data_IF_018012433244
#
_entry.id   IF_018012433244
#
_cell.length_a   1.000
_cell.length_b   1.000
_cell.length_c   1.000
_cell.angle_alpha   90.00
_cell.angle_beta   90.00
_cell.angle_gamma   90.00
#
_symmetry.space_group_name_H-M   'P 1'
#
loop_
_entity.id
_entity.type
_entity.pdbx_description
1 polymer ?
#
# COMPACT_ATOMS: atom_id res chain seq x y z
N UNK A 1 8.28 1.87 -9.25
CA UNK A 1 8.56 1.38 -7.91
C UNK A 1 9.59 2.49 -7.27
N UNK A 2 9.40 2.42 -6.04
CA UNK A 2 10.66 3.06 -5.37
C UNK A 2 11.40 1.98 -4.63
N UNK A 3 12.44 2.13 -4.26
CA UNK A 3 13.81 1.50 -3.65
C UNK A 3 13.59 1.99 -2.23
N UNK A 4 13.55 0.66 -1.38
CA UNK A 4 13.35 0.82 -0.07
C UNK A 4 13.34 -0.35 0.46
N UNK A 5 13.37 -0.63 2.09
CA UNK A 5 13.01 -1.62 2.88
C UNK A 5 11.83 -1.86 2.62
N UNK A 6 10.95 -3.11 2.77
CA UNK A 6 9.73 -3.49 2.89
C UNK A 6 9.57 -4.82 3.91
N UNK A 7 8.55 -4.62 4.59
CA UNK A 7 8.18 -5.96 5.49
C UNK A 7 6.77 -6.41 4.43
N UNK A 8 6.62 -7.91 5.53
CA UNK A 8 5.48 -8.36 4.77
C UNK A 8 4.27 -7.98 5.96
N UNK A 9 3.75 -7.84 5.78
CA UNK A 9 2.01 -7.59 6.37
C UNK A 9 0.78 -8.43 6.83
N UNK A 10 0.60 -9.06 5.20
CA UNK A 10 -0.42 -10.33 5.17
C UNK A 10 -0.37 -11.08 4.02
N UNK A 11 -0.85 -12.39 4.08
CA UNK A 11 -1.37 -12.87 2.84
C UNK A 11 -2.41 -13.52 3.04
N UNK A 12 -3.30 -12.60 1.77
CA UNK A 12 -4.95 -13.18 2.03
C UNK A 12 -5.26 -13.43 0.49
N UNK A 13 -6.49 -14.54 0.71
CA UNK A 13 -7.37 -14.95 0.14
C UNK A 13 -8.57 -14.11 -0.55
N UNK A 14 -8.28 -13.02 -1.43
CA UNK A 14 -9.49 -12.03 -1.57
C UNK A 14 -11.03 -12.60 -1.88
N UNK A 15 -10.88 -13.87 -2.42
CA UNK A 15 -12.56 -14.52 -2.16
C UNK A 15 -12.35 -16.29 -2.15
N UNK A 16 -11.61 -16.74 -1.10
CA UNK A 16 -11.16 -17.94 -1.12
C UNK A 16 -12.07 -19.25 -1.81
N UNK A 17 -13.99 -19.03 -1.43
CA UNK A 17 -15.01 -20.01 -2.13
C UNK A 17 -15.08 -19.40 -3.97
N UNK A 18 -14.55 -18.56 -4.17
CA UNK A 18 -14.13 -18.27 -5.79
C UNK A 18 -12.99 -18.44 -6.45
N UNK A 19 -11.90 -17.99 -6.00
CA UNK A 19 -10.52 -17.91 -6.64
C UNK A 19 -9.70 -18.63 -5.67
N UNK A 20 -8.71 -19.54 -5.47
CA UNK A 20 -7.12 -19.99 -5.38
C UNK A 20 -5.82 -19.25 -5.08
N UNK A 21 -6.47 -17.78 -5.96
CA UNK A 21 -5.18 -16.60 -6.26
C UNK A 21 -5.00 -16.55 -4.37
N UNK A 22 -3.89 -15.83 -4.06
CA UNK A 22 -2.73 -15.07 -2.79
C UNK A 22 -2.52 -13.51 -3.32
N UNK A 23 -2.78 -12.79 -2.11
CA UNK A 23 -2.19 -11.49 -2.07
C UNK A 23 -1.06 -11.14 -1.27
N UNK A 24 0.04 -11.07 -1.71
CA UNK A 24 0.71 -10.90 -0.82
C UNK A 24 1.33 -9.58 -0.27
N UNK A 25 0.65 -8.90 0.90
CA UNK A 25 0.74 -6.93 1.09
C UNK A 25 2.17 -6.91 1.84
N UNK A 26 2.35 -5.91 1.15
CA UNK A 26 3.60 -5.58 2.37
C UNK A 26 4.16 -3.72 2.80
N UNK A 27 4.21 -3.33 3.44
CA UNK A 27 4.46 -2.05 4.09
C UNK A 27 5.60 -1.47 3.79
N UNK A 28 6.07 -0.42 2.69
CA UNK A 28 7.40 -0.13 2.79
C UNK A 28 7.25 1.52 3.09
N UNK A 29 8.51 2.00 3.31
CA UNK A 29 8.75 3.40 3.89
C UNK A 29 9.12 3.94 2.50
N UNK A 30 8.34 4.81 1.64
CA UNK A 30 8.97 5.75 0.72
C UNK A 30 9.19 7.24 0.63
N UNK A 31 9.77 7.49 -0.36
CA UNK A 31 10.26 8.95 0.13
C UNK A 31 9.90 9.69 -1.72
N UNK A 32 9.41 10.48 -2.10
CA UNK A 32 8.86 10.76 -3.20
C UNK A 32 9.74 11.21 -3.90
N UNK A 33 10.93 11.74 -3.50
CA UNK A 33 12.10 11.47 -3.87
C UNK A 33 12.87 10.26 -4.70
N UNK A 34 12.49 9.54 -4.23
CA UNK A 34 12.77 8.02 -4.94
C UNK A 34 11.62 7.44 -5.91
N UNK A 35 10.67 8.25 -5.97
CA UNK A 35 9.87 8.04 -7.61
C UNK A 35 10.56 8.21 -8.80
N UNK A 36 10.83 7.25 -9.30
CA UNK A 36 11.25 6.56 -10.99
C UNK A 36 10.41 7.14 -12.26
N UNK A 37 8.65 7.23 -11.98
CA UNK A 37 8.23 7.91 -13.07
C UNK A 37 6.51 8.56 -12.07
N UNK A 38 6.65 9.36 -13.16
CA UNK A 38 4.63 10.12 -12.76
C UNK A 38 3.26 9.15 -12.59
N UNK A 39 3.65 7.58 -13.27
CA UNK A 39 2.47 7.41 -13.12
C UNK A 39 3.29 5.87 -12.67
N UNK A 40 1.82 4.46 -12.84
CA UNK A 40 2.16 3.08 -12.58
C UNK A 40 2.40 2.92 -14.06
N UNK A 41 1.90 1.46 -14.28
CA UNK A 41 1.61 0.47 -15.34
C UNK A 41 2.60 0.10 -16.28
N UNK A 42 2.53 -1.11 -17.14
CA UNK A 42 3.24 -1.41 -17.91
C UNK A 42 2.00 -0.99 -19.19
N UNK A 43 2.47 -0.18 -20.56
CA UNK A 43 1.86 0.14 -21.73
C UNK A 43 0.81 -1.10 -22.74
N UNK A 44 1.79 -1.99 -22.43
CA UNK A 44 1.65 -4.05 -22.92
C UNK A 44 0.35 -4.20 -22.57
N UNK A 45 0.01 -3.79 -21.25
CA UNK A 45 -0.95 -4.26 -20.13
C UNK A 45 -2.02 -3.52 -20.23
N UNK A 46 -2.20 -2.09 -21.09
CA UNK A 46 -3.19 -0.89 -20.71
C UNK A 46 -3.70 -1.00 -19.29
N UNK A 47 -2.82 -0.60 -18.80
CA UNK A 47 -3.22 -0.36 -17.40
C UNK A 47 -2.99 1.29 -17.62
N UNK A 48 -3.85 1.69 -16.92
CA UNK A 48 -3.72 3.53 -16.76
C UNK A 48 -3.57 3.71 -15.11
N UNK A 49 -2.78 4.00 -14.83
CA UNK A 49 -2.38 4.01 -13.23
C UNK A 49 -1.62 5.26 -13.13
N UNK A 50 -2.49 6.00 -11.52
CA UNK A 50 -2.16 7.61 -11.62
C UNK A 50 -2.03 6.53 -9.74
N UNK A 51 -0.45 7.73 -9.33
CA UNK A 51 -0.25 7.43 -8.16
C UNK A 51 -0.66 8.81 -7.72
N UNK A 52 -1.40 9.26 -6.33
CA UNK A 52 -1.77 9.62 -5.24
C UNK A 52 -1.53 9.61 -4.11
N UNK A 53 -1.48 10.71 -3.41
CA UNK A 53 -0.41 10.50 -2.26
C UNK A 53 -1.57 11.67 -1.38
N UNK A 54 -2.02 10.41 -0.40
CA UNK A 54 -3.06 11.47 0.53
C UNK A 54 -2.07 11.27 2.15
N UNK A 55 -2.74 11.74 2.97
CA UNK A 55 -2.57 11.96 4.38
C UNK A 55 -3.27 10.64 5.27
N UNK A 56 -2.28 10.50 5.85
CA UNK A 56 -2.96 9.13 6.67
C UNK A 56 -4.62 9.19 7.15
N UNK A 57 -4.56 10.38 8.00
CA UNK A 57 -6.44 11.22 8.26
C UNK A 57 -7.18 10.61 7.57
N UNK A 58 -6.84 11.44 5.65
CA UNK A 58 -7.58 11.27 4.57
C UNK A 58 -7.66 9.82 4.10
N UNK A 59 -6.82 9.11 3.75
CA UNK A 59 -7.27 7.79 3.43
C UNK A 59 -7.84 7.05 4.41
N UNK A 60 -8.20 6.74 5.95
CA UNK A 60 -8.71 6.42 6.55
C UNK A 60 -10.35 6.92 6.68
N UNK A 61 -10.34 8.15 6.23
CA UNK A 61 -11.64 9.22 6.07
C UNK A 61 -12.27 8.40 4.74
N UNK A 62 -11.71 8.47 3.55
CA UNK A 62 -11.89 8.05 2.38
C UNK A 62 -12.36 6.04 2.71
N UNK A 63 -11.86 5.75 3.35
CA UNK A 63 -12.84 4.38 4.02
C UNK A 63 -13.48 4.19 4.98
N UNK A 64 -13.76 5.26 5.52
CA UNK A 64 -15.52 5.74 6.13
C UNK A 64 -16.55 5.92 5.42
N UNK A 65 -16.33 6.99 4.23
CA UNK A 65 -17.01 6.62 3.45
C UNK A 65 -17.41 6.36 2.16
N UNK A 66 -16.76 5.05 2.20
CA UNK A 66 -16.45 4.28 1.02
C UNK A 66 -15.79 4.66 -0.28
N UNK A 67 -15.00 5.51 0.02
CA UNK A 67 -14.56 6.14 -1.52
C UNK A 67 -13.23 4.81 -1.61
N UNK A 68 -12.54 4.50 -0.57
CA UNK A 68 -11.72 3.27 -0.70
C UNK A 68 -12.06 1.88 -0.24
N UNK A 69 -12.83 1.12 -1.68
CA UNK A 69 -13.41 0.00 -1.72
C UNK A 69 -12.80 -1.23 -2.08
N UNK A 70 -11.09 -1.35 -2.01
CA UNK A 70 -10.65 -2.30 -2.36
C UNK A 70 -10.17 -2.97 -0.90
N UNK A 71 -10.22 -4.33 -1.42
CA UNK A 71 -10.17 -5.16 0.23
C UNK A 71 -8.52 -4.69 0.63
N UNK A 72 -7.57 -4.97 -0.39
CA UNK A 72 -6.37 -4.85 0.38
C UNK A 72 -5.79 -3.67 0.61
N UNK A 73 -6.03 -2.90 -0.24
CA UNK A 73 -6.10 -1.05 0.71
C UNK A 73 -6.41 -0.94 1.46
N UNK A 74 -7.46 -1.49 1.98
CA UNK A 74 -8.66 -1.14 3.39
C UNK A 74 -7.42 -2.21 4.44
N UNK A 75 -7.04 -3.35 4.06
CA UNK A 75 -6.41 -4.08 5.20
C UNK A 75 -5.26 -3.19 6.00
N UNK A 76 -4.42 -2.98 4.56
CA UNK A 76 -2.87 -2.35 4.32
C UNK A 76 -2.79 -0.79 5.52
N UNK A 77 -3.96 0.07 4.80
CA UNK A 77 -4.21 0.76 5.95
C UNK A 77 -5.02 1.20 7.42
N UNK A 78 -5.72 0.27 7.33
CA UNK A 78 -5.71 -0.74 8.60
C UNK A 78 -5.21 -1.16 9.64
N UNK A 79 -3.82 -1.89 8.60
CA UNK A 79 -2.88 -2.60 9.67
C UNK A 79 -2.07 -1.56 9.58
N UNK A 80 -1.58 -0.41 8.80
CA UNK A 80 -1.06 1.02 9.45
C UNK A 80 -1.36 1.78 10.81
N UNK A 81 -3.01 1.57 10.67
CA UNK A 81 -3.55 2.43 11.99
C UNK A 81 -3.24 1.78 13.27
N UNK A 82 -3.27 0.22 13.14
CA UNK A 82 -3.06 -0.26 14.37
C UNK A 82 -1.52 -0.66 14.79
N UNK A 83 -0.65 -0.32 13.54
CA UNK A 83 1.06 0.02 13.71
C UNK A 83 1.29 1.47 14.85
N UNK A 84 0.55 2.30 14.41
CA UNK A 84 1.04 3.82 14.95
C UNK A 84 0.31 3.92 16.35
N UNK A 85 -1.58 3.42 16.56
CA UNK A 85 -2.24 3.08 17.99
C UNK A 85 -0.82 2.25 19.01
N UNK A 86 -0.02 1.15 18.42
CA UNK A 86 0.65 0.23 19.21
C UNK A 86 2.06 1.49 19.10
N UNK A 87 1.96 2.32 18.64
CA UNK A 87 3.38 3.00 19.11
C UNK A 87 4.77 2.41 17.70
N UNK A 88 4.85 1.36 17.49
CA UNK A 88 5.35 0.10 16.67
C UNK A 88 5.87 1.22 15.30
N UNK A 89 4.96 2.01 14.68
CA UNK A 89 5.58 3.14 14.19
C UNK A 89 5.78 4.91 14.59
N UNK A 90 6.44 5.10 14.37
CA UNK A 90 6.82 6.65 15.12
C UNK A 90 6.64 7.55 13.81
N UNK A 91 6.02 8.76 13.38
CA UNK A 91 6.24 9.63 12.53
C UNK A 91 8.05 10.34 13.69
N UNK A 92 8.70 10.16 13.29
CA UNK A 92 9.77 10.53 13.46
C UNK A 92 9.90 12.14 13.20
N UNK A 93 9.31 13.00 14.17
CA UNK A 93 8.99 14.51 14.37
C UNK A 93 10.24 14.90 14.47
N UNK A 94 11.38 14.73 13.13
CA UNK A 94 12.80 15.53 13.56
C UNK A 94 12.53 16.55 12.92
N UNK A 95 12.95 17.53 13.89
CA UNK A 95 13.19 19.13 13.22
C UNK A 95 14.33 19.49 12.43
N UNK A 96 14.36 18.25 10.81
CA UNK A 96 15.02 19.42 9.98
C UNK A 96 13.97 18.83 8.31
N UNK A 97 13.54 19.89 7.60
CA UNK A 97 13.73 19.97 6.76
C UNK A 97 13.85 18.34 5.82
N UNK A 98 13.43 17.56 6.04
CA UNK A 98 13.42 16.49 5.11
C UNK A 98 11.97 15.93 4.62
N UNK A 99 11.86 16.00 3.21
CA UNK A 99 10.29 15.68 2.46
C UNK A 99 8.86 14.61 3.42
N UNK A 100 8.15 14.72 3.53
CA UNK A 100 7.42 13.90 4.38
C UNK A 100 7.58 12.44 3.84
N UNK A 101 7.66 11.53 5.00
CA UNK A 101 7.80 10.18 4.29
C UNK A 101 6.89 9.32 3.98
N UNK A 102 6.56 9.32 3.22
CA UNK A 102 5.13 8.66 2.70
C UNK A 102 5.41 6.99 3.00
N UNK A 103 3.91 6.21 2.94
CA UNK A 103 3.97 4.51 3.28
C UNK A 103 3.42 4.25 1.68
N UNK A 104 4.29 3.59 1.26
CA UNK A 104 3.64 2.39 0.03
C UNK A 104 2.70 1.23 0.78
N UNK A 105 1.84 0.89 -0.47
CA UNK A 105 1.07 -0.26 0.17
C UNK A 105 1.34 -0.95 -0.90
N UNK A 106 2.18 -2.18 -1.50
CA UNK A 106 2.20 -2.93 -2.07
C UNK A 106 1.80 -4.17 -1.99
N UNK A 107 1.52 -4.33 -3.10
CA UNK A 107 0.84 -6.14 -3.04
C UNK A 107 1.20 -7.13 -4.66
N UNK A 108 1.32 -8.51 -4.63
CA UNK A 108 1.94 -9.19 -5.45
C UNK A 108 0.76 -10.41 -5.26
N UNK A 109 0.45 -10.47 -6.86
CA UNK A 109 -0.57 -11.45 -6.94
C UNK A 109 0.37 -13.14 -7.41
N UNK A 110 -0.19 -14.09 -6.68
CA UNK A 110 -0.13 -15.38 -7.12
C UNK A 110 -1.70 -16.11 -7.46
N UNK A 111 -1.29 -16.53 -8.44
CA UNK A 111 -2.30 -17.35 -8.97
C UNK A 111 -1.63 -18.90 -9.37
N UNK A 112 -1.71 -20.33 -8.34
CA UNK A 112 -1.62 -21.62 -8.30
C UNK A 112 -2.40 -21.58 -9.47
N UNK A 113 -1.36 -21.99 -10.79
CA UNK A 113 -1.82 -22.66 -12.08
C UNK A 113 -2.31 -23.93 -11.59
N UNK A 114 -3.16 -24.74 -10.83
CA UNK A 114 -3.24 -26.53 -10.92
C UNK A 114 -3.55 -26.66 -12.31
N UNK A 115 -2.31 -27.79 -13.12
CA UNK A 115 -3.02 -27.64 -14.36
C UNK A 115 -2.69 -26.99 -15.49
#
# INVERSE_FOLDING_TARGET
>A
MVQGSYRPIATIYPSPGVTSERIYLFLSLVNYKDRINTGGGLPSEGEDIQVESLSFQESMMMIARGEISDAKTIIALQHLALLKSRGMIRERLRSNKAAPRTYAILSRRAINTAE
#
